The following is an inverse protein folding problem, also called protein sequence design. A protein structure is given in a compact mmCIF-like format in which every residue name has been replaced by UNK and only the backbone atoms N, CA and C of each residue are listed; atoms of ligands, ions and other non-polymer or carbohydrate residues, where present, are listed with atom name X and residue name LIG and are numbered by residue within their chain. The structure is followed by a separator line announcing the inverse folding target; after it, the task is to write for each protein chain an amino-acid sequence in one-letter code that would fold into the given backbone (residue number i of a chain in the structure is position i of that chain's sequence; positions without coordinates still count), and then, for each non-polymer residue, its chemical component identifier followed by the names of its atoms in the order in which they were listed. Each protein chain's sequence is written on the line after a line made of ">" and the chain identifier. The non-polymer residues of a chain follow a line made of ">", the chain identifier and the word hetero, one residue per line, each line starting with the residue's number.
data_IF_138826429826
#
_entry.id   IF_138826429826
#
_cell.length_a   1.000
_cell.length_b   1.000
_cell.length_c   1.000
_cell.angle_alpha   90.00
_cell.angle_beta   90.00
_cell.angle_gamma   90.00
#
_symmetry.space_group_name_H-M   'P 1'
#
loop_
_entity.id
_entity.type
_entity.pdbx_description
1 polymer ?
#
# COMPACT_ATOMS: atom_id res chain seq x y z
N UNK A 1 -14.19 -5.74 -7.40
CA UNK A 1 -13.46 -6.95 -7.87
C UNK A 1 -14.03 -8.15 -7.62
N UNK A 2 -13.17 -9.05 -8.40
CA UNK A 2 -13.96 -10.56 -8.64
C UNK A 2 -12.56 -11.60 -7.99
N UNK A 3 -12.56 -12.62 -7.31
CA UNK A 3 -12.09 -13.39 -6.49
C UNK A 3 -10.23 -13.47 -7.23
N UNK A 4 -10.04 -13.35 -8.55
CA UNK A 4 -9.03 -13.64 -9.19
C UNK A 4 -8.04 -11.85 -9.42
N UNK A 5 -8.53 -10.98 -8.65
CA UNK A 5 -7.81 -9.73 -8.97
C UNK A 5 -7.72 -9.62 -7.16
N UNK A 6 -7.52 -10.56 -5.89
CA UNK A 6 -7.45 -10.15 -4.98
C UNK A 6 -5.90 -11.10 -4.85
N UNK A 7 -5.19 -10.78 -3.74
CA UNK A 7 -4.05 -11.52 -3.35
C UNK A 7 -4.67 -12.76 -2.73
N UNK A 8 -4.06 -14.00 -2.94
CA UNK A 8 -4.35 -14.96 -2.38
C UNK A 8 -4.03 -15.06 -0.91
N UNK A 9 -4.36 -16.32 -0.34
CA UNK A 9 -4.14 -16.43 1.02
C UNK A 9 -2.28 -16.79 0.77
N UNK A 10 -1.14 -16.09 1.73
CA UNK A 10 0.05 -16.39 1.60
C UNK A 10 1.01 -15.99 0.22
N UNK A 11 -0.23 -15.38 -0.59
CA UNK A 11 0.59 -14.47 -1.81
C UNK A 11 1.84 -13.83 -1.45
N UNK A 12 3.21 -13.91 -1.88
CA UNK A 12 4.17 -12.94 -2.03
C UNK A 12 4.54 -12.32 -2.67
N UNK A 13 4.34 -11.12 -2.63
CA UNK A 13 4.69 -10.00 -3.70
C UNK A 13 5.98 -9.16 -3.58
N UNK A 14 6.89 -9.68 -2.60
CA UNK A 14 8.21 -9.16 -2.09
C UNK A 14 9.40 -8.64 -3.77
N UNK A 15 9.52 -7.95 -3.69
CA UNK A 15 10.43 -7.21 -4.36
C UNK A 15 9.73 -7.33 -6.07
N UNK A 16 8.10 -7.06 -5.94
CA UNK A 16 7.42 -6.66 -7.57
C UNK A 16 7.31 -4.97 -7.25
N UNK A 17 7.67 -4.57 -8.52
CA UNK A 17 7.08 -3.15 -8.81
C UNK A 17 5.47 -3.12 -8.96
N UNK A 18 4.97 -2.53 -7.68
CA UNK A 18 3.57 -2.19 -7.73
C UNK A 18 2.90 -0.76 -8.05
N UNK A 19 1.78 -0.65 -8.25
CA UNK A 19 1.20 0.62 -8.50
C UNK A 19 0.35 1.01 -7.12
N UNK A 20 0.42 2.47 -6.48
CA UNK A 20 -0.62 2.87 -5.92
C UNK A 20 -1.08 4.42 -6.33
N UNK A 21 -2.48 4.47 -6.28
CA UNK A 21 -3.31 5.66 -6.34
C UNK A 21 -4.13 6.08 -5.66
N UNK A 22 -4.03 7.60 -6.04
CA UNK A 22 -5.05 8.61 -5.02
C UNK A 22 -5.22 9.55 -5.10
N UNK A 23 -6.03 11.15 -4.52
CA UNK A 23 -6.22 11.92 -4.44
C UNK A 23 -5.88 13.12 -2.80
N UNK A 24 -4.79 11.88 -2.90
CA UNK A 24 -4.19 12.34 -1.42
C UNK A 24 -3.06 13.67 -1.55
N UNK A 25 -2.55 13.86 -0.53
CA UNK A 25 -1.80 15.53 -0.70
C UNK A 25 -0.86 15.26 -1.78
N UNK A 26 -0.18 16.11 -2.25
CA UNK A 26 0.82 16.24 -3.13
C UNK A 26 2.00 16.66 -2.68
N UNK A 27 1.62 17.18 -1.54
CA UNK A 27 2.96 17.80 -1.14
C UNK A 27 3.16 17.32 0.52
N UNK A 28 4.73 17.36 0.97
CA UNK A 28 5.31 16.92 2.01
C UNK A 28 4.94 17.85 2.58
N UNK A 29 4.79 17.62 4.44
CA UNK A 29 4.62 18.49 5.47
C UNK A 29 3.41 18.09 6.32
N UNK A 30 3.70 19.41 7.10
CA UNK A 30 1.97 19.68 7.62
C UNK A 30 1.41 20.80 6.99
N UNK A 31 -0.10 21.22 7.79
CA UNK A 31 -0.82 22.13 7.33
C UNK A 31 0.16 23.65 7.93
N UNK A 32 0.19 24.46 6.66
CA UNK A 32 -0.77 24.51 5.75
C UNK A 32 -0.50 24.37 4.32
N UNK A 33 0.73 23.01 3.93
CA UNK A 33 0.92 23.02 3.08
C UNK A 33 0.26 22.09 1.97
N UNK A 34 -0.64 21.57 2.52
CA UNK A 34 -1.69 20.42 1.60
C UNK A 34 -2.27 21.13 0.63
N UNK A 35 -2.84 20.19 -0.31
CA UNK A 35 -2.89 20.00 -1.59
C UNK A 35 -3.45 18.91 -2.15
N UNK A 36 -4.49 19.41 -2.70
CA UNK A 36 -5.30 17.75 -2.91
C UNK A 36 -5.56 18.17 -4.64
N UNK A 37 -4.95 17.11 -5.20
CA UNK A 37 -5.11 17.20 -7.01
C UNK A 37 -6.54 17.08 -7.42
N UNK A 38 -6.95 17.09 -8.62
CA UNK A 38 -8.27 17.33 -9.35
C UNK A 38 -7.88 16.41 -9.78
N UNK A 39 -6.41 15.79 -10.35
CA UNK A 39 -6.57 14.42 -11.10
C UNK A 39 -6.27 13.85 -10.43
N UNK A 40 -6.63 12.04 -10.49
CA UNK A 40 -6.04 11.04 -10.16
C UNK A 40 -4.80 10.96 -10.31
N UNK A 41 -3.67 10.90 -9.23
CA UNK A 41 -2.64 10.76 -9.17
C UNK A 41 -1.84 8.90 -8.93
N UNK A 42 -0.61 8.90 -9.57
CA UNK A 42 -0.58 7.49 -9.56
C UNK A 42 1.44 7.51 -9.06
N UNK A 43 2.13 6.55 -8.59
CA UNK A 43 2.87 6.00 -8.59
C UNK A 43 3.57 5.10 -8.35
N UNK A 44 4.42 4.07 -8.72
CA UNK A 44 4.87 2.87 -8.65
C UNK A 44 6.24 2.82 -7.81
N UNK A 45 6.33 1.87 -6.58
CA UNK A 45 7.85 1.40 -5.88
C UNK A 45 7.55 -0.23 -5.79
N UNK A 46 8.16 -0.35 -4.91
CA UNK A 46 8.96 -2.08 -4.64
C UNK A 46 8.20 -2.92 -3.72
N UNK A 47 7.58 -3.25 -3.28
CA UNK A 47 7.28 -4.39 -1.88
C UNK A 47 8.69 -4.38 -1.45
N UNK A 48 8.60 -3.92 -0.07
CA UNK A 48 9.91 -4.62 0.48
C UNK A 48 9.25 -6.26 1.08
N UNK A 49 10.74 -6.59 1.42
CA UNK A 49 10.53 -7.62 2.51
C UNK A 49 9.80 -7.29 4.09
N UNK A 50 9.59 -8.24 4.84
CA UNK A 50 9.30 -7.90 6.15
C UNK A 50 10.05 -7.79 6.92
N UNK A 51 11.67 -8.12 6.91
CA UNK A 51 12.51 -7.50 7.60
C UNK A 51 12.88 -6.42 7.28
N UNK A 52 12.66 -5.57 5.68
CA UNK A 52 13.44 -4.29 5.67
C UNK A 52 12.19 -3.40 6.48
N UNK A 53 10.66 -4.48 6.22
CA UNK A 53 9.57 -3.09 6.73
C UNK A 53 9.90 -3.11 8.09
N UNK A 54 10.54 -4.01 9.24
CA UNK A 54 10.71 -4.16 10.79
C UNK A 54 11.65 -3.14 10.85
N UNK A 55 12.87 -3.36 10.34
CA UNK A 55 14.14 -2.84 10.11
C UNK A 55 13.41 -0.88 9.98
N UNK A 56 12.59 -0.53 9.34
CA UNK A 56 12.35 0.70 8.96
C UNK A 56 11.20 1.01 10.72
N UNK A 57 10.62 0.35 10.79
CA UNK A 57 9.07 0.53 11.16
C UNK A 57 9.21 0.14 13.08
N UNK A 58 10.31 -1.34 13.09
CA UNK A 58 10.02 -1.92 14.27
C UNK A 58 9.22 -2.44 14.83
N UNK A 59 8.65 -2.19 15.89
CA UNK A 59 7.41 -3.16 17.02
C UNK A 59 5.61 -2.20 16.03
N UNK A 60 6.10 -0.92 15.62
CA UNK A 60 4.71 -0.99 14.82
C UNK A 60 4.44 -1.58 13.38
N UNK A 61 5.17 -2.24 12.65
CA UNK A 61 4.97 -3.23 11.80
C UNK A 61 5.05 -4.61 11.99
N UNK A 62 3.39 -4.87 11.79
CA UNK A 62 3.37 -6.78 11.77
C UNK A 62 2.97 -7.04 10.60
N UNK A 63 4.19 -7.64 10.41
CA UNK A 63 3.96 -9.16 9.17
C UNK A 63 2.80 -9.02 8.59
N UNK A 64 2.18 -9.89 9.91
CA UNK A 64 1.14 -11.01 9.64
C UNK A 64 -0.27 -9.92 8.86
N UNK A 65 -0.07 -8.42 9.21
CA UNK A 65 -1.53 -8.31 8.99
C UNK A 65 -1.12 -6.91 8.17
N UNK A 66 0.45 -6.21 7.68
CA UNK A 66 1.30 -4.94 7.02
C UNK A 66 1.69 -5.30 5.84
N UNK A 67 1.72 -4.85 4.78
CA UNK A 67 2.82 -4.78 3.57
C UNK A 67 3.40 -3.33 3.66
N UNK A 68 4.72 -2.89 3.24
CA UNK A 68 5.06 -1.89 2.91
C UNK A 68 5.33 -1.79 1.44
N UNK A 69 6.26 -0.20 1.54
CA UNK A 69 6.51 0.07 -0.11
C UNK A 69 7.29 0.71 -0.46
N UNK A 70 8.67 1.03 -0.81
CA UNK A 70 9.95 1.50 -0.93
C UNK A 70 9.32 2.21 -2.19
N UNK A 71 8.55 3.65 -2.43
CA UNK A 71 8.27 4.65 -3.45
C UNK A 71 9.46 5.35 -3.72
N UNK A 72 10.44 4.89 -3.27
CA UNK A 72 11.77 6.37 -3.39
C UNK A 72 11.22 7.56 -2.76
N UNK A 73 11.32 8.42 -3.58
CA UNK A 73 11.13 9.99 -3.61
C UNK A 73 9.56 10.46 -3.20
N UNK A 74 8.81 9.53 -3.29
CA UNK A 74 7.10 9.44 -3.63
C UNK A 74 6.41 8.15 -2.67
N UNK A 75 4.94 8.69 -2.46
CA UNK A 75 4.35 7.97 -1.11
C UNK A 75 2.89 7.82 -1.36
N UNK A 76 2.42 7.32 -0.40
CA UNK A 76 0.84 7.85 0.08
C UNK A 76 1.00 9.10 0.93
N UNK A 77 0.11 9.99 0.75
CA UNK A 77 -0.42 10.37 1.92
C UNK A 77 -1.56 10.57 2.50
N UNK A 78 -2.09 12.03 3.32
CA UNK A 78 -3.42 11.52 4.29
C UNK A 78 -4.43 12.30 2.74
N UNK A 79 -5.36 11.52 2.34
CA UNK A 79 -6.49 11.05 1.51
C UNK A 79 -6.28 10.63 0.78
N UNK A 80 -4.95 9.53 0.92
CA UNK A 80 -4.89 8.30 -0.06
C UNK A 80 -5.12 6.78 0.64
N UNK A 81 -5.46 7.04 2.00
CA UNK A 81 -5.89 5.97 2.91
C UNK A 81 -7.04 5.39 2.49
N UNK A 82 -7.02 4.22 2.42
CA UNK A 82 -7.92 3.07 1.68
C UNK A 82 -8.14 2.66 -0.18
N UNK A 83 -7.21 3.68 -0.65
CA UNK A 83 -7.07 3.32 -1.71
C UNK A 83 -5.72 2.02 -1.88
N UNK A 84 -5.68 1.65 -3.53
CA UNK A 84 -5.12 0.42 -3.45
C UNK A 84 -3.91 0.00 -4.16
N UNK A 85 -2.84 -0.57 -3.45
CA UNK A 85 -2.07 -1.10 -3.55
C UNK A 85 -2.10 -2.05 -4.98
N UNK A 86 -1.39 -2.27 -6.42
CA UNK A 86 -2.18 -3.16 -7.25
C UNK A 86 -0.54 -4.02 -7.68
N UNK A 87 -0.58 -4.90 -7.28
CA UNK A 87 0.61 -5.75 -7.63
C UNK A 87 0.27 -6.57 -8.87
N UNK A 88 0.77 -7.55 -9.85
CA UNK A 88 0.63 -8.10 -10.90
C UNK A 88 1.17 -9.99 -10.47
N UNK A 89 0.05 -10.96 -11.01
CA UNK A 89 -0.03 -11.92 -11.06
C UNK A 89 0.26 -12.35 -12.28
N UNK A 90 1.46 -12.53 -13.06
CA UNK A 90 1.75 -12.50 -14.26
C UNK A 90 1.02 -11.00 -14.69
N UNK A 91 0.47 -10.61 -15.84
CA UNK A 91 -0.22 -10.00 -16.60
C UNK A 91 -1.50 -9.54 -15.94
N UNK A 92 -2.26 -10.08 -14.60
CA UNK A 92 -3.17 -9.96 -14.45
C UNK A 92 -3.15 -8.70 -12.67
N UNK A 93 -4.27 -7.53 -12.90
CA UNK A 93 -3.67 -6.79 -11.85
C UNK A 93 -4.55 -7.56 -10.42
N UNK A 94 -3.62 -7.48 -9.20
CA UNK A 94 -4.07 -8.04 -8.27
C UNK A 94 -3.72 -7.30 -7.08
N UNK A 95 -5.50 -6.91 -5.67
CA UNK A 95 -5.26 -5.60 -4.88
C UNK A 95 -4.55 -6.86 -4.04
N UNK A 96 -3.20 -6.33 -3.93
CA UNK A 96 -2.16 -6.61 -2.76
C UNK A 96 -2.60 -5.78 -1.47
N UNK A 97 -2.53 -4.72 -1.57
CA UNK A 97 -2.58 -3.72 -0.70
C UNK A 97 -3.63 -2.56 -0.16
N UNK A 98 -3.99 -2.21 0.96
CA UNK A 98 -4.49 -0.95 1.23
C UNK A 98 -4.24 0.15 2.08
N UNK A 99 -4.16 1.34 1.24
CA UNK A 99 -3.28 2.37 2.30
C UNK A 99 -3.61 2.75 3.72
N UNK A 100 -2.92 2.33 4.32
CA UNK A 100 -3.22 2.52 6.19
C UNK A 100 -2.63 3.80 6.71
N UNK A 101 -0.91 3.58 6.32
CA UNK A 101 -0.54 4.79 7.57
C UNK A 101 1.18 4.93 7.12
N UNK A 102 1.60 6.00 7.59
CA UNK A 102 2.83 5.99 6.98
C UNK A 102 3.78 7.33 8.29
N UNK A 103 4.59 7.93 7.87
CA UNK A 103 5.16 8.93 8.94
C UNK A 103 4.50 10.11 8.35
N UNK A 104 4.42 10.91 9.52
CA UNK A 104 4.08 12.02 9.86
C UNK A 104 4.40 13.34 8.76
N UNK A 105 3.68 13.73 8.24
CA UNK A 105 3.96 15.08 7.16
C UNK A 105 4.43 14.11 5.83
N UNK A 106 4.46 12.94 5.33
CA UNK A 106 4.69 12.43 4.38
C UNK A 106 6.02 12.55 3.62
N UNK A 107 6.87 12.23 4.63
CA UNK A 107 8.24 12.53 4.58
C UNK A 107 8.58 10.96 3.70
N UNK A 108 9.17 10.77 2.47
CA UNK A 108 9.66 9.66 1.89
C UNK A 108 10.77 8.85 2.45
N UNK A 109 11.20 9.59 3.99
CA UNK A 109 12.79 8.47 4.45
C UNK A 109 12.11 7.46 4.95
N UNK A 110 11.03 6.85 5.49
CA UNK A 110 10.06 5.82 5.61
C UNK A 110 9.43 5.52 4.65
N UNK A 111 9.27 4.17 4.42
CA UNK A 111 8.27 3.32 3.66
C UNK A 111 6.26 3.71 3.86
N UNK A 112 5.78 3.55 3.29
CA UNK A 112 4.49 3.63 3.40
C UNK A 112 3.95 2.44 4.32
N UNK A 113 3.10 2.19 4.33
CA UNK A 113 2.58 0.88 5.17
C UNK A 113 0.93 0.78 4.64
N UNK A 114 1.01 -0.47 4.41
CA UNK A 114 -0.73 -1.30 3.50
C UNK A 114 -1.24 -2.12 4.25
N UNK A 115 -2.50 -1.95 4.50
CA UNK A 115 -3.05 -3.74 5.11
C UNK A 115 -2.80 -4.92 3.98
N UNK A 116 -2.52 -5.76 4.83
CA UNK A 116 -2.26 -6.85 3.68
C UNK A 116 -3.23 -7.62 3.50
N UNK A 117 -3.64 -7.26 2.26
CA UNK A 117 -5.06 -8.03 1.50
C UNK A 117 -5.18 -9.45 1.35
N UNK A 118 -3.82 -10.60 1.57
CA UNK A 118 -3.47 -12.02 1.41
C UNK A 118 -4.13 -12.00 3.00
N UNK A 119 -4.03 -11.64 3.62
CA UNK A 119 -4.23 -12.38 5.14
C UNK A 119 -5.75 -12.26 5.40
N UNK A 120 -6.10 -10.96 4.50
CA UNK A 120 -7.63 -11.26 5.05
C UNK A 120 -8.40 -11.54 3.94
N UNK A 121 -7.59 -12.39 2.76
CA UNK A 121 -8.48 -13.29 1.77
C UNK A 121 -9.58 -14.06 2.20
N UNK A 122 -9.60 -14.93 3.30
CA UNK A 122 -10.80 -15.95 3.35
C UNK A 122 -11.79 -14.93 3.97
N UNK A 123 -11.51 -13.60 5.13
CA UNK A 123 -12.51 -12.90 5.63
C UNK A 123 -13.19 -12.01 4.32
N UNK A 124 -12.32 -11.56 3.02
CA UNK A 124 -13.22 -11.21 1.90
C UNK A 124 -13.91 -12.04 1.17
N UNK A 125 -13.53 -13.09 0.80
CA UNK A 125 -14.42 -14.04 -0.15
C UNK A 125 -15.79 -14.47 0.69
N UNK A 126 -15.49 -14.55 1.72
CA UNK A 126 -17.23 -14.63 2.89
C UNK A 126 -17.80 -13.84 2.60
N UNK A 127 -17.13 -12.51 3.31
CA UNK A 127 -18.23 -11.30 3.46
C UNK A 127 -18.76 -10.78 1.96
N UNK A 128 -17.98 -11.19 0.85
CA UNK A 128 -18.03 -10.74 -0.71
C UNK A 128 -18.79 -11.40 -1.43
N UNK A 129 -18.92 -12.46 -0.78
CA UNK A 129 -19.65 -13.99 -1.40
C UNK A 129 -19.12 -14.70 -2.71
N UNK A 130 -17.70 -14.34 -2.50
CA UNK A 130 -16.81 -14.43 -4.07
C UNK A 130 -16.05 -15.94 -3.46
#
# INVERSE_FOLDING_TARGET
>A
LVGNQLATTGENFDRQTCEISGWGHTVTGTQPNKQIPDQLQETDGVIMTNSECTSSWGTNYAASVHICIDNRNTGTCQGDSGGPTVCFRGSTPVLAGVTSWGVSGCGTTYPSVYARVSTYRSWLDTTMGI
#
